data_IF_369305134920
#
_entry.id   IF_369305134920
#
_cell.length_a   1.000
_cell.length_b   1.000
_cell.length_c   1.000
_cell.angle_alpha   90.00
_cell.angle_beta   90.00
_cell.angle_gamma   90.00
#
_symmetry.space_group_name_H-M   'P 1'
#
loop_
_entity.id
_entity.type
_entity.pdbx_description
1 polymer ?
#
# COMPACT_ATOMS: atom_id res chain seq x y z
N UNK A 1 12.96 -35.08 -0.44
CA UNK A 1 12.82 -33.86 -0.98
C UNK A 1 12.07 -32.92 0.04
N UNK A 2 13.09 -32.23 1.18
CA UNK A 2 12.51 -31.02 1.75
C UNK A 2 11.60 -30.28 1.16
N UNK A 3 10.57 -29.64 1.25
CA UNK A 3 10.02 -28.65 0.94
C UNK A 3 10.37 -27.48 1.92
N UNK A 4 11.55 -26.75 1.74
CA UNK A 4 12.12 -25.47 1.98
C UNK A 4 11.14 -24.78 2.45
N UNK A 5 10.18 -24.34 2.97
CA UNK A 5 9.07 -23.29 2.27
C UNK A 5 9.74 -21.66 2.94
N UNK A 6 10.38 -21.55 2.09
CA UNK A 6 11.10 -19.98 2.33
C UNK A 6 9.70 -18.85 2.66
N UNK A 7 9.55 -18.58 3.79
CA UNK A 7 8.42 -17.22 3.73
C UNK A 7 9.23 -16.24 3.21
N UNK A 8 8.06 -16.46 2.21
CA UNK A 8 8.32 -14.87 1.24
C UNK A 8 7.75 -13.68 1.99
N UNK A 9 9.09 -12.95 2.65
CA UNK A 9 9.00 -11.70 2.95
C UNK A 9 8.21 -10.71 2.40
N UNK A 10 8.41 -10.56 0.99
CA UNK A 10 7.28 -9.70 0.50
C UNK A 10 6.01 -9.93 0.80
N UNK A 11 5.73 -10.92 0.21
CA UNK A 11 4.05 -11.22 0.73
C UNK A 11 3.79 -10.65 2.35
N UNK A 12 4.67 -11.49 3.08
CA UNK A 12 4.40 -11.10 4.66
C UNK A 12 4.04 -9.79 5.05
N UNK A 13 5.22 -9.14 4.50
CA UNK A 13 4.88 -7.56 4.65
C UNK A 13 4.12 -6.87 3.68
N UNK A 14 3.58 -7.47 2.82
CA UNK A 14 2.30 -6.58 2.20
C UNK A 14 1.19 -6.91 3.02
N UNK A 15 0.36 -8.44 3.77
CA UNK A 15 -0.55 -8.63 4.43
C UNK A 15 -1.29 -7.09 5.49
N UNK A 16 -0.04 -6.46 5.94
CA UNK A 16 -0.37 -5.26 6.48
C UNK A 16 -1.60 -4.79 6.09
N UNK A 17 -1.73 -4.70 4.94
CA UNK A 17 -2.41 -3.01 4.25
C UNK A 17 -3.83 -3.89 4.07
N UNK A 18 -4.34 -5.04 4.24
CA UNK A 18 -5.58 -5.39 4.37
C UNK A 18 -6.05 -5.44 6.01
N UNK A 19 -5.66 -4.93 6.82
CA UNK A 19 -5.67 -4.51 8.25
C UNK A 19 -5.62 -3.39 7.93
N UNK A 20 -5.01 -2.15 7.15
CA UNK A 20 -4.54 -0.37 7.74
C UNK A 20 -6.13 0.19 7.16
N UNK A 21 -7.03 -0.83 6.56
CA UNK A 21 -8.63 -0.05 5.86
C UNK A 21 -9.47 -0.21 7.41
N UNK A 22 -8.68 -1.05 8.59
CA UNK A 22 -9.78 -1.18 9.27
C UNK A 22 -10.29 -0.13 10.51
N UNK A 23 -9.65 1.18 10.01
CA UNK A 23 -10.51 2.85 10.43
C UNK A 23 -11.60 3.02 9.69
N UNK A 24 -11.73 2.49 8.32
CA UNK A 24 -13.08 3.12 7.60
C UNK A 24 -13.96 1.64 7.20
N UNK A 25 -13.50 0.18 7.76
CA UNK A 25 -14.53 -0.47 8.13
C UNK A 25 -15.83 -0.15 9.10
N UNK A 26 -15.10 0.53 9.99
CA UNK A 26 -16.51 1.30 10.95
C UNK A 26 -16.93 3.06 10.68
N UNK A 27 -16.62 3.15 9.27
CA UNK A 27 -17.21 4.87 8.78
C UNK A 27 -17.94 4.58 7.65
N UNK A 28 -18.84 5.08 7.67
CA UNK A 28 -20.23 5.27 6.73
C UNK A 28 -19.72 4.63 5.10
N UNK A 29 -20.82 4.31 4.51
CA UNK A 29 -20.38 3.82 2.74
C UNK A 29 -19.96 4.62 1.93
N UNK A 30 -19.42 5.85 1.77
CA UNK A 30 -18.75 6.62 1.44
C UNK A 30 -16.93 6.24 1.57
N UNK A 31 -16.78 5.61 1.95
CA UNK A 31 -15.43 5.11 2.29
C UNK A 31 -15.15 3.71 1.47
N UNK A 32 -15.89 2.77 0.90
CA UNK A 32 -16.28 1.69 0.25
C UNK A 32 -15.14 1.76 -1.02
N UNK A 33 -14.56 2.56 -1.99
CA UNK A 33 -14.20 3.17 -3.00
C UNK A 33 -12.16 2.81 -2.55
N UNK A 34 -12.27 3.31 -1.25
CA UNK A 34 -10.81 3.28 -0.78
C UNK A 34 -10.36 2.09 -0.39
N UNK A 35 -11.55 1.23 0.55
CA UNK A 35 -10.97 -0.51 1.14
C UNK A 35 -10.67 -1.20 -0.63
N UNK A 36 -11.99 -0.91 -1.59
CA UNK A 36 -11.40 -1.89 -2.90
C UNK A 36 -10.17 -1.49 -3.48
N UNK A 37 -10.01 -0.24 -3.21
CA UNK A 37 -8.16 -0.02 -4.26
C UNK A 37 -7.42 -0.59 -3.37
N UNK A 38 -7.49 -0.49 -1.86
CA UNK A 38 -6.33 -1.24 -0.93
C UNK A 38 -6.36 -2.60 -1.42
N UNK A 39 -7.44 -3.04 -0.95
CA UNK A 39 -7.87 -4.74 -1.24
C UNK A 39 -7.17 -4.93 -2.39
N UNK A 40 -7.43 -4.57 -3.91
CA UNK A 40 -7.22 -4.89 -4.87
C UNK A 40 -5.88 -4.66 -5.07
N UNK A 41 -4.99 -3.32 -4.61
CA UNK A 41 -3.42 -3.43 -5.21
C UNK A 41 -2.45 -4.42 -4.13
N UNK A 42 -3.31 -4.90 -2.92
CA UNK A 42 -2.56 -5.20 -2.18
C UNK A 42 -2.75 -6.89 -2.51
N UNK A 43 -3.59 -7.65 -3.34
CA UNK A 43 -3.91 -8.35 -3.89
C UNK A 43 -3.25 -8.64 -5.48
N UNK A 44 -2.96 -7.78 -5.69
CA UNK A 44 -1.78 -7.62 -7.09
C UNK A 44 -0.56 -7.86 -6.84
N UNK A 45 -0.18 -7.16 -5.54
CA UNK A 45 1.31 -6.70 -4.92
C UNK A 45 1.33 -8.62 -4.24
N UNK A 46 0.60 -9.06 -3.22
CA UNK A 46 0.74 -10.50 -3.02
C UNK A 46 0.99 -11.68 -4.42
N UNK A 47 -0.01 -11.75 -5.85
CA UNK A 47 0.07 -12.35 -6.50
C UNK A 47 1.40 -12.28 -7.52
N UNK A 48 1.94 -10.82 -7.67
CA UNK A 48 3.14 -11.09 -8.24
C UNK A 48 4.53 -11.49 -7.27
N UNK A 49 4.24 -10.99 -5.73
CA UNK A 49 5.57 -12.02 -5.00
C UNK A 49 5.16 -12.93 -5.30
N UNK A 50 4.21 -13.93 -5.24
CA UNK A 50 3.82 -15.31 -5.25
C UNK A 50 3.92 -15.95 -6.72
N UNK A 51 3.80 -15.43 -7.83
CA UNK A 51 3.71 -15.96 -9.01
C UNK A 51 4.58 -15.00 -10.24
N UNK A 52 5.01 -14.32 -9.88
CA UNK A 52 5.44 -12.84 -10.68
C UNK A 52 7.26 -12.36 -10.95
N UNK A 53 7.48 -12.80 -9.62
CA UNK A 53 8.94 -12.17 -9.58
C UNK A 53 10.28 -12.69 -10.60
N UNK A 54 11.08 -11.87 -11.29
CA UNK A 54 10.86 -10.76 -10.37
C UNK A 54 10.50 -9.53 -11.48
N UNK A 55 10.28 -9.57 -12.82
CA UNK A 55 9.13 -8.71 -13.37
C UNK A 55 8.64 -9.58 -14.64
N UNK A 56 6.89 -9.55 -14.61
CA UNK A 56 6.23 -9.76 -15.71
C UNK A 56 4.91 -8.78 -15.86
N UNK A 57 3.76 -8.88 -16.28
CA UNK A 57 2.24 -8.76 -15.94
C UNK A 57 2.14 -8.17 -15.15
N UNK A 58 2.09 -8.73 -13.57
CA UNK A 58 2.08 -8.71 -12.44
C UNK A 58 2.40 -7.67 -11.99
N UNK A 59 3.77 -7.61 -12.26
CA UNK A 59 4.39 -6.60 -11.72
C UNK A 59 4.62 -5.07 -12.11
N UNK A 60 3.93 -4.86 -13.37
CA UNK A 60 2.96 -3.56 -13.81
C UNK A 60 1.93 -3.40 -13.28
N UNK A 61 1.26 -4.46 -13.24
CA UNK A 61 -0.24 -4.43 -12.33
C UNK A 61 -0.24 -4.02 -10.66
N UNK A 62 0.56 -4.29 -9.98
CA UNK A 62 1.02 -4.00 -8.43
C UNK A 62 1.59 -2.54 -9.16
N UNK A 63 2.32 -2.26 -9.55
CA UNK A 63 2.76 -0.43 -9.40
C UNK A 63 2.00 0.35 -10.17
N UNK A 64 0.96 0.14 -11.02
CA UNK A 64 -0.51 0.56 -11.36
C UNK A 64 -1.12 0.76 -9.94
N UNK A 65 -1.47 -0.25 -9.59
CA UNK A 65 -1.96 -0.34 -8.20
C UNK A 65 -1.97 0.57 -7.20
N UNK A 66 -0.86 0.79 -6.85
CA UNK A 66 -0.13 1.87 -5.92
C UNK A 66 -0.33 2.96 -6.31
N UNK A 67 -0.14 3.56 -7.93
CA UNK A 67 0.29 4.54 -8.55
C UNK A 67 -1.88 4.79 -8.10
N UNK A 68 -2.54 4.01 -8.90
CA UNK A 68 -4.17 4.78 -8.58
C UNK A 68 -4.31 4.85 -7.11
N UNK A 69 -3.80 4.14 -5.89
CA UNK A 69 -4.22 4.32 -4.57
C UNK A 69 -3.99 5.45 -4.63
N UNK A 70 -2.42 5.88 -4.37
CA UNK A 70 -1.77 7.07 -4.48
C UNK A 70 -2.46 8.32 -5.20
N UNK A 71 -2.99 8.42 -5.88
CA UNK A 71 -3.99 9.12 -6.97
C UNK A 71 -5.06 9.56 -6.23
N UNK A 72 -5.90 8.75 -5.90
CA UNK A 72 -7.04 8.80 -5.01
C UNK A 72 -6.70 9.69 -3.27
N UNK A 73 -5.63 8.73 -2.90
CA UNK A 73 -5.36 9.52 -1.57
C UNK A 73 -5.73 10.94 -1.96
N UNK A 74 -5.12 11.39 -2.92
CA UNK A 74 -4.49 12.49 -3.20
C UNK A 74 -6.39 13.72 -3.34
N UNK A 75 -7.00 12.67 -4.07
CA UNK A 75 -7.84 12.84 -4.24
C UNK A 75 -8.79 13.25 -2.74
N UNK A 76 -9.20 12.46 -2.35
CA UNK A 76 -9.88 12.09 -1.08
C UNK A 76 -9.54 13.63 0.03
N UNK A 77 -8.29 13.52 0.09
CA UNK A 77 -7.79 15.10 0.53
C UNK A 77 -8.00 15.98 0.32
N UNK A 78 -8.03 16.29 -0.88
CA UNK A 78 -8.44 17.42 -1.65
C UNK A 78 -9.00 19.20 -1.02
N UNK A 79 -10.46 18.35 -0.41
CA UNK A 79 -11.11 19.37 0.64
C UNK A 79 -10.48 20.00 1.68
N UNK A 80 -9.55 19.42 2.07
CA UNK A 80 -8.44 20.02 3.37
C UNK A 80 -6.88 19.80 3.05
N UNK A 81 -6.25 21.05 2.62
CA UNK A 81 -5.41 21.73 2.53
C UNK A 81 -4.06 21.00 3.42
N UNK A 82 -4.26 21.18 4.89
CA UNK A 82 -3.10 20.16 5.49
C UNK A 82 -3.24 18.84 5.42
N UNK A 83 -4.36 18.62 5.79
CA UNK A 83 -4.54 16.85 5.28
C UNK A 83 -3.75 16.35 3.73
N UNK A 84 -3.92 17.38 3.06
CA UNK A 84 -3.95 16.79 1.30
C UNK A 84 -1.97 17.32 1.42
N UNK A 85 -1.64 18.33 2.27
CA UNK A 85 -0.11 18.52 2.47
C UNK A 85 0.68 17.29 3.09
N UNK A 86 0.21 16.49 4.25
CA UNK A 86 0.41 15.42 4.69
C UNK A 86 0.57 14.13 3.87
N UNK A 87 -0.92 14.41 3.58
CA UNK A 87 -0.72 12.75 2.27
C UNK A 87 -0.03 12.59 1.38
N UNK A 88 0.47 14.05 1.02
CA UNK A 88 1.20 14.46 -0.16
C UNK A 88 3.11 13.80 0.35
N UNK A 89 3.39 14.34 1.06
CA UNK A 89 4.54 13.54 2.09
C UNK A 89 4.85 12.58 2.34
N UNK A 90 3.96 11.91 2.94
CA UNK A 90 4.01 10.76 3.15
C UNK A 90 3.85 9.69 2.13
N UNK A 91 3.24 10.28 1.21
CA UNK A 91 3.49 9.36 -0.29
C UNK A 91 4.62 9.56 -1.02
N UNK A 92 5.14 10.77 -0.77
CA UNK A 92 6.77 10.93 -1.06
C UNK A 92 8.07 10.23 -0.41
N UNK A 93 7.24 10.30 0.89
CA UNK A 93 8.00 9.55 2.10
C UNK A 93 8.40 7.98 0.74
N UNK A 94 7.16 7.14 1.10
CA UNK A 94 6.80 5.81 0.53
C UNK A 94 7.49 5.38 -0.88
N UNK A 95 7.36 6.31 -1.58
CA UNK A 95 7.82 6.78 -3.22
C UNK A 95 9.91 6.45 -3.24
N UNK A 96 10.07 7.47 -2.00
CA UNK A 96 11.52 7.53 -1.96
C UNK A 96 12.12 6.14 -1.44
N UNK A 97 11.40 5.25 -0.51
CA UNK A 97 11.67 4.22 0.20
C UNK A 97 11.78 3.09 -1.37
N UNK A 98 10.92 2.93 -2.25
CA UNK A 98 10.94 1.93 -3.48
C UNK A 98 11.87 2.76 -4.27
N UNK A 99 12.71 3.99 -4.55
CA UNK A 99 13.12 4.47 -5.39
C UNK A 99 14.54 3.75 -4.82
N UNK A 100 15.33 2.52 -5.97
CA UNK A 100 16.52 2.19 -6.05
C UNK A 100 17.32 1.37 -5.15
N UNK A 101 16.77 0.49 -4.13
CA UNK A 101 17.14 -0.34 -3.34
C UNK A 101 18.43 -1.14 -3.51
N UNK A 102 18.88 -1.19 -4.37
CA UNK A 102 20.07 -1.98 -4.97
C UNK A 102 19.92 -3.49 -4.88
N UNK A 103 20.27 -4.39 -6.15
CA UNK A 103 19.99 -5.64 -6.09
C UNK A 103 20.13 -6.32 -4.83
N UNK A 104 21.23 -5.88 -4.01
CA UNK A 104 21.67 -7.39 -3.16
C UNK A 104 20.80 -6.72 -1.69
N UNK A 105 19.88 -6.18 -1.18
CA UNK A 105 18.90 -5.43 -0.38
C UNK A 105 17.60 -5.52 -0.90
N UNK A 106 17.37 -5.66 -2.24
CA UNK A 106 15.95 -5.36 -2.35
C UNK A 106 15.02 -6.05 -1.65
N UNK A 107 14.89 -7.33 -1.29
CA UNK A 107 13.94 -7.86 -0.40
C UNK A 107 13.51 -6.99 0.72
N UNK A 108 14.66 -6.25 1.34
CA UNK A 108 14.62 -5.62 2.68
C UNK A 108 13.80 -4.32 2.90
N UNK A 109 14.23 -3.59 1.57
CA UNK A 109 13.84 -2.01 0.93
C UNK A 109 12.28 -2.55 0.62
N UNK A 110 12.02 -3.54 0.19
CA UNK A 110 11.05 -3.78 -0.41
C UNK A 110 9.64 -3.58 0.33
N UNK A 111 10.29 -4.83 1.41
CA UNK A 111 9.53 -4.88 2.49
C UNK A 111 9.34 -3.86 3.15
N UNK A 112 10.61 -3.02 3.22
CA UNK A 112 10.34 -1.70 4.11
C UNK A 112 9.38 -0.88 3.62
N UNK A 113 8.93 -1.18 1.94
CA UNK A 113 8.50 -0.11 1.31
C UNK A 113 6.79 -0.47 1.92
N UNK A 114 6.41 -1.90 1.56
CA UNK A 114 5.37 -2.16 1.95
C UNK A 114 4.68 -1.95 3.56
N UNK A 115 5.56 -2.56 4.68
CA UNK A 115 5.29 -1.82 6.40
C UNK A 115 4.69 -0.31 5.81
N UNK A 116 5.78 0.63 5.42
CA UNK A 116 5.81 2.03 5.66
C UNK A 116 4.47 2.79 4.77
N UNK A 117 4.23 1.49 3.75
CA UNK A 117 2.76 2.13 2.85
C UNK A 117 1.37 1.38 3.57
N UNK A 118 1.26 0.14 4.36
CA UNK A 118 0.95 0.13 5.05
C UNK A 118 0.41 0.99 6.45
N UNK A 119 1.31 1.07 7.15
CA UNK A 119 1.21 2.50 8.24
C UNK A 119 0.53 3.55 7.79
N UNK A 120 1.31 4.27 6.50
CA UNK A 120 0.48 5.65 5.81
C UNK A 120 -0.96 4.85 5.61
N UNK A 121 -1.09 4.07 5.19
CA UNK A 121 -2.78 3.43 4.92
C UNK A 121 -3.26 3.69 5.76
N UNK A 122 -3.29 3.22 6.96
CA UNK A 122 -4.06 3.39 8.53
C UNK A 122 -4.12 4.57 9.03
N UNK A 123 -2.97 5.46 8.66
CA UNK A 123 -3.04 7.18 9.07
C UNK A 123 -4.31 7.81 7.99
N UNK A 124 -3.71 7.90 7.01
CA UNK A 124 -5.01 8.44 6.45
C UNK A 124 -6.30 7.79 5.99
N UNK A 125 -6.52 6.60 6.70
CA UNK A 125 -7.54 5.74 6.46
C UNK A 125 -8.15 6.36 8.26
N UNK A 126 -7.29 6.48 9.28
CA UNK A 126 -7.96 7.08 10.37
C UNK A 126 -7.99 8.76 10.25
N UNK A 127 -7.53 9.41 9.04
CA UNK A 127 -7.65 11.18 9.38
C UNK A 127 -8.93 10.99 8.74
N UNK A 128 -9.57 10.03 7.61
CA UNK A 128 -10.83 10.50 6.94
C UNK A 128 -12.04 10.26 7.63
N UNK A 129 -11.94 8.97 8.42
CA UNK A 129 -12.68 8.55 9.51
C UNK A 129 -13.20 9.68 10.64
N UNK A 130 -12.07 10.82 10.99
CA UNK A 130 -11.90 11.80 12.04
C UNK A 130 -12.65 12.83 11.26
N UNK A 131 -12.25 13.39 9.73
CA UNK A 131 -13.30 14.17 9.10
C UNK A 131 -14.81 14.05 8.76
N UNK A 132 -14.83 12.98 8.94
CA UNK A 132 -16.53 12.64 8.73
C UNK A 132 -17.33 12.58 10.13
N UNK A 133 -16.56 12.39 11.13
CA UNK A 133 -17.85 13.17 12.51
C UNK A 133 -18.07 14.20 12.64
#
# INVERSE_FOLDING_TARGET
MGFQTHMNWLVVSTLPHYLSVLPLLLSYPDTAPYIYIVWMSTTLSVLWHLHGEPLNYLYYLDYLGATVWTGYELYASTGNLSMTAEVAVLNLIVFLLNMNPGSDHYHVYHSLWHLMSAAKCFYVAAKVTDATQ
#
